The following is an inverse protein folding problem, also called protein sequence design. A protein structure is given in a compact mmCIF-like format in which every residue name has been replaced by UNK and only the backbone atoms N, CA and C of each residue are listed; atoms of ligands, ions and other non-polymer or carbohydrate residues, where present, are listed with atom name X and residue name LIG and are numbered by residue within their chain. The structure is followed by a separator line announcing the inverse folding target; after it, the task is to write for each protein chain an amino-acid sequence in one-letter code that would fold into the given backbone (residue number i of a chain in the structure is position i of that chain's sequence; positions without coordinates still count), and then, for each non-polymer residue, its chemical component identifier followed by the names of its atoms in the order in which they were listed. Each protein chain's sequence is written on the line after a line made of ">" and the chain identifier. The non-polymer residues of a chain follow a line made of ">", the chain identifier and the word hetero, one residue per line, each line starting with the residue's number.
data_IF_244698943486
#
_entry.id   IF_244698943486
#
_cell.length_a   1.000
_cell.length_b   1.000
_cell.length_c   1.000
_cell.angle_alpha   90.00
_cell.angle_beta   90.00
_cell.angle_gamma   90.00
#
_symmetry.space_group_name_H-M   'P 1'
#
loop_
_entity.id
_entity.type
_entity.pdbx_description
1 polymer ?
#
# COMPACT_ATOMS: atom_id res chain seq x y z
N UNK A 1 75.17 -57.17 17.02
CA UNK A 1 75.25 -57.58 15.77
C UNK A 1 75.10 -56.65 14.31
N UNK A 2 75.56 -55.46 13.78
CA UNK A 2 76.14 -55.78 13.11
C UNK A 2 75.80 -55.44 11.25
N UNK A 3 76.60 -54.68 10.78
CA UNK A 3 76.82 -54.41 9.58
C UNK A 3 75.89 -53.44 8.91
N UNK A 4 76.53 -52.60 7.89
CA UNK A 4 77.44 -51.51 7.58
C UNK A 4 77.07 -50.43 6.67
N UNK A 5 77.43 -49.60 6.60
CA UNK A 5 77.91 -48.37 4.88
C UNK A 5 77.13 -48.66 3.95
N UNK A 6 76.90 -47.83 3.04
CA UNK A 6 77.80 -47.11 1.90
C UNK A 6 76.79 -45.74 1.66
N UNK A 7 77.63 -45.01 1.43
CA UNK A 7 78.03 -43.64 1.19
C UNK A 7 77.57 -43.63 -0.66
N UNK A 8 76.33 -42.20 -1.47
CA UNK A 8 77.28 -42.24 -2.64
C UNK A 8 76.74 -40.87 -2.76
N UNK A 9 77.50 -39.98 -3.45
CA UNK A 9 77.56 -38.64 -3.48
C UNK A 9 76.77 -38.40 -4.62
N UNK A 10 75.97 -37.30 -4.87
CA UNK A 10 76.19 -36.00 -6.52
C UNK A 10 74.94 -35.71 -7.10
N UNK A 11 75.11 -34.57 -6.91
CA UNK A 11 74.04 -33.63 -8.19
C UNK A 11 73.63 -32.51 -7.97
N UNK A 12 74.31 -31.72 -7.42
CA UNK A 12 73.83 -30.17 -8.21
C UNK A 12 72.72 -29.99 -9.12
N UNK A 13 72.00 -29.53 -8.51
CA UNK A 13 71.04 -29.12 -9.36
C UNK A 13 70.08 -27.55 -9.30
N UNK A 14 70.71 -26.79 -9.71
CA UNK A 14 69.77 -25.42 -9.04
C UNK A 14 69.28 -25.29 -10.64
N UNK A 15 67.88 -25.53 -9.99
CA UNK A 15 66.32 -25.08 -11.11
C UNK A 15 65.68 -24.05 -10.92
N UNK A 16 66.23 -22.61 -11.00
CA UNK A 16 65.54 -21.42 -10.90
C UNK A 16 64.15 -21.14 -11.43
N UNK A 17 62.95 -22.07 -10.79
CA UNK A 17 61.86 -22.15 -11.24
C UNK A 17 61.13 -20.81 -10.98
N UNK A 18 61.11 -19.58 -12.47
CA UNK A 18 60.54 -18.20 -12.00
C UNK A 18 59.02 -18.79 -12.17
N UNK A 19 58.17 -18.37 -10.89
CA UNK A 19 56.99 -18.27 -10.85
C UNK A 19 56.07 -17.70 -11.24
N UNK A 20 56.02 -17.14 -12.55
CA UNK A 20 55.07 -15.66 -13.30
C UNK A 20 53.94 -15.55 -12.42
N UNK A 21 53.90 -15.07 -11.81
CA UNK A 21 52.39 -14.22 -11.21
C UNK A 21 51.70 -12.81 -12.03
N UNK A 22 50.93 -14.28 -12.30
CA UNK A 22 49.54 -13.44 -13.32
C UNK A 22 48.80 -13.45 -12.53
N UNK A 23 48.96 -11.58 -12.67
CA UNK A 23 47.70 -11.27 -11.76
C UNK A 23 46.85 -10.75 -12.97
N UNK A 24 45.48 -11.49 -12.54
CA UNK A 24 44.30 -11.44 -13.01
C UNK A 24 43.82 -10.35 -12.58
N UNK A 25 43.59 -9.12 -12.90
CA UNK A 25 42.82 -8.25 -12.94
C UNK A 25 41.75 -8.05 -13.38
N UNK A 26 41.02 -8.72 -12.69
CA UNK A 26 38.85 -8.77 -13.30
C UNK A 26 38.36 -7.42 -13.21
N UNK A 27 38.00 -6.52 -13.93
CA UNK A 27 37.77 -5.45 -14.48
C UNK A 27 36.56 -5.55 -13.39
N UNK A 28 35.81 -4.84 -12.28
CA UNK A 28 35.10 -4.41 -11.15
C UNK A 28 34.02 -3.57 -12.51
N UNK A 29 33.16 -4.45 -12.99
CA UNK A 29 31.67 -3.77 -13.56
C UNK A 29 30.97 -2.78 -12.35
N UNK A 30 31.30 -2.22 -11.76
CA UNK A 30 30.89 -1.04 -11.25
C UNK A 30 29.34 -1.09 -11.76
N UNK A 31 28.26 -1.99 -11.15
CA UNK A 31 26.87 -1.69 -11.97
C UNK A 31 26.44 -0.62 -11.44
N UNK A 32 26.31 0.70 -12.07
CA UNK A 32 25.34 1.71 -12.02
C UNK A 32 23.95 1.46 -11.25
N UNK A 33 23.62 1.41 -10.26
CA UNK A 33 22.61 1.21 -9.81
C UNK A 33 22.02 2.22 -10.33
N UNK A 34 20.38 1.96 -11.14
CA UNK A 34 19.83 2.73 -11.84
C UNK A 34 19.23 4.06 -10.92
N UNK A 35 19.28 4.89 -10.77
CA UNK A 35 18.16 5.84 -10.14
C UNK A 35 17.01 5.71 -10.20
N UNK A 36 16.38 5.52 -8.78
CA UNK A 36 14.94 4.69 -9.12
C UNK A 36 14.07 5.81 -10.06
N UNK A 37 13.12 5.08 -10.89
CA UNK A 37 12.47 5.70 -11.76
C UNK A 37 11.33 7.11 -11.08
N UNK A 38 11.51 8.27 -11.66
CA UNK A 38 10.81 9.29 -10.98
C UNK A 38 9.24 9.00 -11.32
N UNK A 39 8.48 8.84 -10.50
CA UNK A 39 6.98 8.70 -10.75
C UNK A 39 6.22 9.86 -10.62
N UNK A 40 5.27 10.40 -11.20
CA UNK A 40 3.87 11.58 -10.99
C UNK A 40 2.80 10.70 -10.75
N UNK A 41 2.04 11.01 -9.53
CA UNK A 41 1.05 10.23 -9.02
C UNK A 41 0.18 11.37 -8.76
N UNK A 42 -1.36 11.69 -9.25
CA UNK A 42 -2.03 12.83 -8.42
C UNK A 42 -2.85 11.67 -7.69
N UNK A 43 -3.14 12.48 -6.10
CA UNK A 43 -3.48 11.55 -5.31
C UNK A 43 -4.82 12.29 -4.31
N UNK A 44 -5.58 11.70 -3.68
CA UNK A 44 -6.51 12.00 -2.55
C UNK A 44 -6.17 11.04 -1.48
N UNK A 45 -6.19 11.55 0.24
CA UNK A 45 -6.44 10.84 1.14
C UNK A 45 -7.51 10.62 1.90
N UNK A 46 -7.69 9.55 2.41
CA UNK A 46 -8.60 9.23 3.98
C UNK A 46 -7.87 8.44 4.46
N UNK A 47 -8.33 9.04 5.77
CA UNK A 47 -8.41 7.98 6.92
C UNK A 47 -9.26 7.92 7.88
N UNK A 48 -8.97 5.91 8.00
CA UNK A 48 -9.88 5.23 8.80
C UNK A 48 -10.40 5.62 9.81
N UNK A 49 -9.54 6.38 10.63
CA UNK A 49 -9.48 7.57 11.46
C UNK A 49 -9.46 8.85 12.03
N UNK A 50 -9.67 9.49 12.88
CA UNK A 50 -9.28 11.00 12.61
C UNK A 50 -7.85 11.30 12.85
N UNK A 51 -6.89 12.12 11.79
CA UNK A 51 -5.76 12.15 12.09
C UNK A 51 -5.56 13.61 11.75
N UNK A 52 -4.54 14.37 12.33
CA UNK A 52 -4.34 15.53 11.93
C UNK A 52 -2.77 15.67 12.01
N UNK A 53 -2.44 16.59 11.26
CA UNK A 53 -0.54 17.32 11.38
C UNK A 53 -0.05 16.10 10.32
N UNK A 54 -0.42 15.68 9.58
CA UNK A 54 0.50 15.04 8.91
C UNK A 54 0.45 16.06 7.31
N UNK A 55 1.74 15.52 6.82
CA UNK A 55 2.85 16.40 5.64
C UNK A 55 3.27 15.75 5.01
N UNK A 56 3.62 16.38 3.33
CA UNK A 56 4.12 15.12 2.86
C UNK A 56 4.98 16.38 1.57
N UNK A 57 6.21 15.62 0.77
CA UNK A 57 7.13 16.99 0.46
C UNK A 57 6.43 16.00 -1.29
N UNK A 58 5.61 17.18 -2.07
CA UNK A 58 5.76 17.18 -3.65
C UNK A 58 6.49 16.91 -4.25
N UNK A 59 7.46 17.18 -4.20
CA UNK A 59 8.99 16.59 -4.89
C UNK A 59 9.94 17.12 -3.79
N UNK A 60 11.32 16.04 -4.50
CA UNK A 60 12.62 16.04 -3.76
C UNK A 60 12.84 18.23 -3.93
N UNK A 61 13.33 18.68 -2.90
CA UNK A 61 13.70 19.98 -2.63
C UNK A 61 12.69 21.09 -2.54
N UNK A 62 11.78 20.59 -2.49
CA UNK A 62 10.19 21.35 -2.16
C UNK A 62 9.95 21.62 -0.74
N UNK A 63 9.62 22.63 -0.08
CA UNK A 63 8.58 22.18 1.04
C UNK A 63 7.41 21.64 1.72
N UNK A 64 7.60 20.96 2.74
CA UNK A 64 6.62 19.43 3.04
C UNK A 64 4.97 20.48 3.15
N UNK A 65 4.44 19.92 2.27
CA UNK A 65 2.81 20.35 2.35
C UNK A 65 1.75 19.57 2.91
N UNK A 66 1.03 20.50 3.93
CA UNK A 66 -0.04 19.74 4.60
C UNK A 66 -1.24 18.97 4.08
N UNK A 67 -1.00 17.81 4.60
CA UNK A 67 -2.31 16.64 4.17
C UNK A 67 -3.93 17.13 4.85
N UNK A 68 -4.42 17.77 4.07
CA UNK A 68 -6.09 17.97 5.14
C UNK A 68 -6.91 16.91 4.62
N UNK A 69 -7.28 16.73 6.03
CA UNK A 69 -8.21 15.27 6.23
C UNK A 69 -9.20 15.42 6.52
N UNK A 70 -10.66 15.64 5.79
CA UNK A 70 -11.73 15.20 6.28
C UNK A 70 -12.64 13.63 6.64
N UNK A 71 -13.28 14.33 8.10
CA UNK A 71 -14.07 12.80 8.80
C UNK A 71 -14.74 11.47 7.50
N UNK A 72 -15.87 12.60 6.83
CA UNK A 72 -16.34 12.08 6.05
C UNK A 72 -15.99 11.93 4.66
N UNK A 73 -14.93 12.29 4.26
CA UNK A 73 -15.26 13.16 3.02
C UNK A 73 -13.61 12.64 2.33
N UNK A 74 -13.09 12.36 1.26
CA UNK A 74 -11.83 12.63 0.40
C UNK A 74 -11.24 13.85 0.84
N UNK A 75 -9.90 14.08 1.01
CA UNK A 75 -9.04 15.40 1.04
C UNK A 75 -8.70 15.82 -0.22
N UNK A 76 -8.96 17.16 -0.65
CA UNK A 76 -7.78 17.98 -2.12
C UNK A 76 -7.57 16.82 -2.61
N UNK A 77 -7.30 17.10 -3.75
CA UNK A 77 -6.02 16.21 -4.75
C UNK A 77 -4.84 17.19 -4.52
N UNK A 78 -4.01 15.85 -4.42
CA UNK A 78 -2.51 16.41 -4.46
C UNK A 78 -1.55 15.65 -5.10
N UNK A 79 -0.29 16.31 -5.66
CA UNK A 79 0.31 15.86 -6.73
C UNK A 79 1.82 15.36 -6.12
N UNK A 80 1.95 14.35 -6.44
CA UNK A 80 3.51 13.30 -6.15
C UNK A 80 4.57 13.40 -7.55
N UNK A 81 5.90 13.48 -7.07
CA UNK A 81 6.69 13.80 -8.40
C UNK A 81 8.07 13.51 -7.19
N UNK A 82 8.25 11.68 -7.91
CA UNK A 82 9.52 11.57 -7.40
C UNK A 82 9.63 9.69 -7.41
N UNK A 83 10.85 9.31 -6.49
CA UNK A 83 10.86 8.08 -6.42
C UNK A 83 9.90 7.26 -5.35
N UNK A 84 9.54 5.60 -5.66
CA UNK A 84 8.51 5.34 -4.42
C UNK A 84 9.38 5.27 -3.26
N UNK A 85 8.99 4.79 -2.27
CA UNK A 85 7.63 5.19 -1.60
C UNK A 85 7.45 6.30 -1.51
N UNK A 86 6.27 6.89 -1.95
CA UNK A 86 5.58 8.02 -1.48
C UNK A 86 5.59 8.21 -0.26
N UNK A 87 6.46 9.51 1.11
CA UNK A 87 6.26 9.31 2.44
C UNK A 87 5.36 10.10 3.17
N UNK A 88 4.22 10.00 3.91
CA UNK A 88 3.85 11.25 5.04
C UNK A 88 4.69 11.22 5.88
N UNK A 89 4.50 11.99 6.30
CA UNK A 89 5.28 12.50 7.73
C UNK A 89 4.74 13.12 8.75
N UNK A 90 4.72 13.15 10.10
CA UNK A 90 3.94 13.86 11.36
C UNK A 90 4.72 15.39 11.10
N UNK A 91 3.47 16.58 10.94
CA UNK A 91 4.50 17.84 11.24
C UNK A 91 5.31 18.31 12.00
N UNK A 92 4.86 17.69 13.15
CA UNK A 92 6.16 18.01 14.47
C UNK A 92 7.12 17.18 14.32
N UNK A 93 7.54 15.67 14.69
CA UNK A 93 8.24 15.23 14.83
C UNK A 93 9.07 14.95 13.58
N UNK A 94 8.82 15.18 12.41
CA UNK A 94 9.24 15.15 11.46
C UNK A 94 9.61 13.64 10.37
N UNK A 95 8.71 12.74 11.54
CA UNK A 95 9.47 11.10 11.51
C UNK A 95 8.19 10.66 10.49
N UNK A 96 8.75 9.36 9.56
CA UNK A 96 8.12 9.04 8.95
C UNK A 96 6.86 8.05 9.61
N UNK A 97 5.39 8.30 9.34
CA UNK A 97 4.58 7.70 9.90
C UNK A 97 3.54 6.66 8.49
N UNK A 98 3.50 7.27 7.54
CA UNK A 98 3.27 6.30 6.53
C UNK A 98 4.10 6.06 5.27
N UNK A 99 4.19 4.98 4.25
CA UNK A 99 4.46 5.08 3.54
C UNK A 99 3.12 4.42 1.96
N UNK A 100 3.42 5.12 0.97
CA UNK A 100 2.36 4.42 -0.12
C UNK A 100 3.57 4.04 -1.65
N UNK A 101 3.51 2.60 -1.06
CA UNK A 101 4.14 2.31 -3.23
C UNK A 101 3.02 2.70 -4.01
N UNK A 102 3.22 3.28 -5.00
CA UNK A 102 1.88 3.08 -6.01
C UNK A 102 2.36 2.75 -7.15
N UNK A 103 1.88 1.57 -7.67
CA UNK A 103 2.14 1.05 -8.96
C UNK A 103 2.14 2.05 -10.08
N UNK A 104 3.27 1.79 -11.05
CA UNK A 104 3.63 2.35 -11.85
C UNK A 104 2.30 2.66 -12.99
N UNK A 105 1.19 2.06 -13.15
CA UNK A 105 0.44 2.21 -13.87
C UNK A 105 -0.91 2.65 -13.47
N UNK A 106 -0.88 3.54 -11.98
CA UNK A 106 -1.82 4.00 -11.22
C UNK A 106 -1.25 5.66 -11.58
N UNK A 107 -2.04 6.47 -12.34
CA UNK A 107 -1.67 8.07 -12.51
C UNK A 107 -2.47 8.71 -11.54
N UNK A 108 -3.76 7.85 -10.87
CA UNK A 108 -4.54 9.26 -10.17
C UNK A 108 -4.73 7.64 -9.10
N UNK A 109 -4.41 7.91 -7.68
CA UNK A 109 -4.62 6.86 -6.52
C UNK A 109 -5.56 7.87 -5.29
N UNK A 110 -6.32 7.12 -4.69
CA UNK A 110 -6.92 7.07 -3.36
C UNK A 110 -6.18 6.24 -2.34
N UNK A 111 -5.36 7.22 -1.31
CA UNK A 111 -4.37 6.85 -0.54
C UNK A 111 -5.09 6.63 0.86
N UNK A 112 -5.22 5.20 1.17
CA UNK A 112 -6.30 4.91 2.57
C UNK A 112 -5.44 4.77 4.30
N UNK A 113 -5.72 5.83 4.63
CA UNK A 113 -4.54 5.00 5.99
C UNK A 113 -5.39 4.67 6.80
N UNK A 114 -4.65 3.57 7.66
CA UNK A 114 -5.60 2.37 8.53
C UNK A 114 -4.30 2.91 9.59
N UNK A 115 -4.93 3.08 11.00
CA UNK A 115 -4.60 3.04 12.18
C UNK A 115 -3.62 1.72 12.24
N UNK A 116 -2.43 1.70 12.55
CA UNK A 116 -1.85 0.10 13.42
C UNK A 116 -2.26 0.16 14.87
N UNK A 117 -2.73 -0.88 15.04
CA UNK A 117 -3.48 -0.98 16.71
C UNK A 117 -3.06 -2.46 16.87
N UNK A 118 -1.80 -2.41 17.91
CA UNK A 118 -1.31 -1.40 18.66
C UNK A 118 -0.76 -0.50 18.01
N UNK A 119 -0.54 0.66 18.31
CA UNK A 119 0.35 1.87 17.51
C UNK A 119 1.94 1.92 17.61
N UNK A 120 2.64 1.58 17.11
CA UNK A 120 4.15 1.18 17.32
C UNK A 120 5.15 3.21 17.81
N UNK A 121 5.94 2.16 19.04
CA UNK A 121 6.27 3.78 19.65
C UNK A 121 7.02 4.84 18.50
N UNK A 122 7.85 3.33 17.38
CA UNK A 122 8.53 4.53 16.55
C UNK A 122 8.06 3.86 14.98
N UNK A 123 8.43 4.40 14.23
CA UNK A 123 8.52 3.99 12.67
C UNK A 123 6.69 3.72 12.39
N UNK A 124 6.76 3.32 11.32
CA UNK A 124 5.14 3.45 10.35
C UNK A 124 4.09 3.59 11.64
N UNK A 125 3.06 4.47 11.38
CA UNK A 125 1.64 4.20 12.27
C UNK A 125 0.34 4.15 11.90
N UNK A 126 0.82 3.61 10.30
CA UNK A 126 -0.25 3.59 9.51
C UNK A 126 -0.18 2.68 8.67
N UNK A 127 -1.01 1.45 8.27
CA UNK A 127 -0.99 0.90 6.86
C UNK A 127 -1.66 1.58 5.92
N UNK A 128 -0.44 1.54 4.72
CA UNK A 128 -0.88 2.51 3.37
C UNK A 128 -2.16 1.75 2.45
N UNK A 129 -3.42 1.52 2.40
CA UNK A 129 -4.13 1.31 0.92
C UNK A 129 -3.98 1.98 -0.41
N UNK A 130 -3.10 1.33 -1.41
CA UNK A 130 -3.55 2.53 -2.56
C UNK A 130 -4.62 1.93 -3.49
N UNK A 131 -5.43 2.72 -3.45
CA UNK A 131 -6.49 2.02 -4.65
C UNK A 131 -6.55 2.71 -6.15
N UNK A 132 -6.68 2.27 -7.25
CA UNK A 132 -6.55 3.15 -8.21
C UNK A 132 -8.26 3.95 -8.62
N UNK A 133 -8.02 5.33 -8.22
CA UNK A 133 -9.13 6.14 -8.37
C UNK A 133 -9.23 6.56 -9.46
N UNK A 134 -9.19 6.10 -10.57
CA UNK A 134 -9.38 6.76 -12.08
C UNK A 134 -10.57 6.24 -12.45
N UNK A 135 -11.29 7.32 -13.18
CA UNK A 135 -12.41 7.32 -13.46
C UNK A 135 -13.27 5.76 -14.03
N UNK A 136 -11.60 5.50 -14.55
CA UNK A 136 -11.72 3.98 -15.66
C UNK A 136 -12.33 2.98 -14.38
N UNK A 137 -11.54 2.68 -13.34
CA UNK A 137 -11.42 1.85 -12.46
C UNK A 137 -12.88 1.65 -11.39
N UNK A 138 -13.39 3.27 -11.18
CA UNK A 138 -14.36 3.60 -10.41
C UNK A 138 -15.21 4.57 -10.88
N UNK A 139 -16.07 3.71 -11.81
CA UNK A 139 -17.12 4.65 -12.74
C UNK A 139 -18.12 5.24 -12.16
N UNK A 140 -18.68 6.58 -12.35
CA UNK A 140 -20.05 7.12 -11.90
C UNK A 140 -20.89 6.05 -11.87
N UNK A 141 -21.83 6.36 -11.01
CA UNK A 141 -22.92 5.06 -11.05
C UNK A 141 -22.40 3.77 -10.12
N UNK A 142 -21.30 3.60 -10.08
CA UNK A 142 -20.93 2.15 -9.04
C UNK A 142 -20.77 2.57 -7.96
N UNK A 143 -20.89 1.29 -6.87
CA UNK A 143 -20.69 1.42 -5.41
C UNK A 143 -19.33 0.06 -5.52
N UNK A 144 -17.89 0.84 -5.22
CA UNK A 144 -17.08 -0.19 -4.99
C UNK A 144 -16.91 -0.17 -3.55
N UNK A 145 -16.59 -2.09 -3.61
CA UNK A 145 -16.56 -2.54 -1.76
C UNK A 145 -14.73 -2.44 -1.54
N UNK A 146 -14.31 -2.05 -0.39
CA UNK A 146 -12.95 -2.19 0.17
C UNK A 146 -12.92 -3.24 1.53
N UNK A 147 -13.09 -4.62 1.61
CA UNK A 147 -13.08 -5.22 2.53
C UNK A 147 -11.52 -5.32 3.36
N UNK A 148 -11.09 -4.67 4.27
CA UNK A 148 -10.39 -4.62 5.29
C UNK A 148 -11.04 -5.66 6.99
N UNK A 149 -12.08 -5.83 6.73
CA UNK A 149 -12.99 -6.49 8.05
C UNK A 149 -12.41 -7.62 8.96
N UNK A 150 -11.49 -8.51 7.92
CA UNK A 150 -10.94 -9.95 8.49
C UNK A 150 -11.65 -10.86 7.89
N UNK A 151 -13.13 -10.85 7.60
CA UNK A 151 -14.35 -11.51 7.63
C UNK A 151 -14.91 -12.20 6.17
N UNK A 152 -14.77 -12.97 5.61
CA UNK A 152 -15.40 -13.25 4.53
C UNK A 152 -17.12 -12.92 4.50
N UNK A 153 -17.11 -12.22 3.66
CA UNK A 153 -18.62 -11.57 3.72
C UNK A 153 -19.62 -11.45 2.47
N UNK A 154 -20.79 -12.53 2.49
CA UNK A 154 -21.66 -12.48 1.55
C UNK A 154 -23.04 -11.69 2.03
N UNK A 155 -23.73 -11.65 0.60
CA UNK A 155 -24.83 -10.78 0.95
C UNK A 155 -25.58 -10.23 -0.05
N UNK A 156 -25.97 -9.12 -0.34
CA UNK A 156 -26.54 -8.08 -1.67
C UNK A 156 -26.26 -7.02 -1.44
N UNK A 157 -26.14 -6.71 -2.84
CA UNK A 157 -26.04 -4.69 -3.11
C UNK A 157 -27.52 -4.55 -3.89
N UNK A 158 -28.46 -4.08 -3.51
CA UNK A 158 -29.34 -4.27 -4.19
C UNK A 158 -30.39 -5.44 -4.56
N UNK A 159 -30.57 -6.12 -5.91
CA UNK A 159 -31.00 -6.98 -5.73
C UNK A 159 -30.03 -8.30 -6.23
N UNK A 160 -28.65 -7.60 -6.46
CA UNK A 160 -27.49 -8.34 -6.59
C UNK A 160 -27.10 -9.24 -5.32
N UNK A 161 -26.75 -10.85 -5.52
CA UNK A 161 -26.29 -11.43 -4.68
C UNK A 161 -24.52 -10.81 -4.79
N UNK A 162 -23.61 -10.71 -3.89
CA UNK A 162 -22.42 -10.11 -3.85
C UNK A 162 -21.74 -11.63 -3.01
N UNK A 163 -20.53 -12.18 -3.10
CA UNK A 163 -19.48 -12.40 -2.59
C UNK A 163 -18.39 -11.71 -2.32
N UNK A 164 -17.58 -11.10 -1.09
CA UNK A 164 -16.76 -10.18 -0.89
C UNK A 164 -15.28 -10.67 -0.52
N UNK A 165 -14.36 -10.45 -1.12
CA UNK A 165 -12.95 -11.06 -1.09
C UNK A 165 -12.43 -10.33 -0.30
N UNK A 166 -11.16 -10.18 0.55
CA UNK A 166 -10.40 -9.71 0.93
C UNK A 166 -9.93 -8.28 0.28
N UNK A 167 -10.05 -7.34 0.46
CA UNK A 167 -9.42 -6.42 -0.37
C UNK A 167 -10.09 -5.35 -1.57
N UNK A 168 -9.92 -4.92 -2.16
CA UNK A 168 -10.49 -4.06 -3.26
C UNK A 168 -11.51 -4.94 -4.00
N UNK A 169 -13.62 -4.85 -4.07
CA UNK A 169 -13.91 -6.02 -5.02
C UNK A 169 -13.98 -5.80 -5.96
N UNK A 170 -14.51 -6.36 -7.62
CA UNK A 170 -15.23 -5.31 -8.60
C UNK A 170 -16.14 -4.62 -7.97
N UNK A 171 -16.71 -3.06 -8.75
CA UNK A 171 -17.24 -2.43 -8.72
C UNK A 171 -19.04 -3.08 -9.46
N UNK A 172 -20.09 -2.80 -8.28
CA UNK A 172 -21.35 -2.52 -8.66
C UNK A 172 -21.88 -2.17 -9.07
N UNK A 173 -22.47 -1.68 -10.02
CA UNK A 173 -23.66 -0.48 -10.81
C UNK A 173 -24.74 -0.72 -9.72
N UNK A 174 -25.10 0.46 -9.53
CA UNK A 174 -26.29 1.01 -8.64
C UNK A 174 -27.08 2.12 -9.31
N UNK A 175 -28.39 2.18 -9.54
CA UNK A 175 -28.78 3.36 -10.31
C UNK A 175 -29.09 4.31 -9.73
N UNK A 176 -29.75 4.70 -8.34
CA UNK A 176 -29.67 5.70 -7.76
C UNK A 176 -29.61 5.38 -5.97
N UNK A 177 -30.28 4.61 -5.78
CA UNK A 177 -29.95 3.71 -4.71
C UNK A 177 -29.94 2.48 -4.02
N UNK A 178 -29.00 1.73 -3.79
CA UNK A 178 -29.19 0.36 -3.12
C UNK A 178 -29.01 0.08 -1.53
N UNK A 179 -29.73 -1.04 -1.10
CA UNK A 179 -29.59 -1.66 0.11
C UNK A 179 -28.13 -2.52 0.06
N UNK A 180 -27.43 -2.38 0.52
CA UNK A 180 -26.21 -3.37 1.09
C UNK A 180 -26.50 -3.93 3.09
N UNK A 181 -26.82 -5.25 2.44
CA UNK A 181 -26.49 -6.17 3.70
C UNK A 181 -25.64 -7.24 3.32
N UNK A 182 -24.55 -6.92 4.13
CA UNK A 182 -23.66 -8.36 4.19
C UNK A 182 -23.75 -9.08 5.64
N UNK A 183 -23.52 -10.49 5.68
CA UNK A 183 -23.65 -11.49 6.85
C UNK A 183 -22.27 -12.09 6.48
N UNK A 184 -21.60 -12.67 7.14
CA UNK A 184 -20.68 -13.69 7.84
C UNK A 184 -20.87 -14.75 8.32
N UNK A 185 -19.78 -15.87 8.55
CA UNK A 185 -20.39 -17.02 9.06
C UNK A 185 -19.46 -17.00 10.39
N UNK A 186 -19.66 -17.32 11.32
CA UNK A 186 -19.21 -16.95 12.55
C UNK A 186 -19.44 -18.54 13.62
N UNK A 187 -18.63 -19.37 13.74
CA UNK A 187 -19.27 -21.22 14.40
C UNK A 187 -20.60 -21.33 13.75
N UNK A 188 -20.34 -21.56 12.81
CA UNK A 188 -21.81 -21.98 11.80
C UNK A 188 -23.11 -21.45 11.84
N UNK A 189 -22.89 -20.05 12.74
CA UNK A 189 -24.17 -19.04 12.58
C UNK A 189 -23.99 -18.06 11.31
N UNK A 190 -25.18 -17.81 10.85
CA UNK A 190 -24.96 -16.68 9.56
C UNK A 190 -25.76 -15.36 10.63
N UNK A 191 -24.35 -14.33 10.86
CA UNK A 191 -24.06 -13.21 11.49
C UNK A 191 -24.34 -11.73 10.58
N UNK A 192 -25.13 -10.71 11.02
CA UNK A 192 -25.30 -9.85 9.85
C UNK A 192 -24.12 -8.76 10.23
N UNK A 193 -23.67 -8.56 9.68
CA UNK A 193 -21.90 -7.89 9.78
C UNK A 193 -21.81 -6.42 9.06
N UNK A 194 -22.60 -6.52 8.02
CA UNK A 194 -23.24 -4.84 8.03
C UNK A 194 -24.20 -4.47 7.40
N UNK A 195 -25.65 -3.54 7.26
CA UNK A 195 -26.57 -3.16 6.75
C UNK A 195 -26.55 -1.54 6.67
N UNK A 196 -26.95 -1.09 5.43
CA UNK A 196 -26.89 0.48 4.77
C UNK A 196 -27.48 0.50 3.70
N UNK A 197 -27.93 1.75 3.60
CA UNK A 197 -28.74 2.35 2.22
C UNK A 197 -27.05 3.41 1.87
N UNK A 198 -26.88 3.11 0.23
CA UNK A 198 -26.29 3.90 -0.95
C UNK A 198 -26.67 4.74 -1.72
N UNK A 199 -26.95 6.20 -1.43
CA UNK A 199 -27.24 7.07 -2.32
C UNK A 199 -26.33 7.54 -3.16
N UNK A 200 -26.79 7.71 -4.09
CA UNK A 200 -25.99 8.17 -5.36
C UNK A 200 -26.73 9.18 -6.47
N UNK A 201 -26.49 10.75 -6.53
CA UNK A 201 -26.79 11.76 -7.41
C UNK A 201 -25.68 11.31 -8.94
N UNK A 202 -26.78 12.00 -10.24
CA UNK A 202 -26.37 11.26 -11.38
C UNK A 202 -24.44 11.96 -11.56
N UNK A 203 -24.14 11.25 -11.51
CA UNK A 203 -22.39 11.10 -11.68
C UNK A 203 -21.63 10.86 -10.72
N UNK A 204 -22.21 10.89 -9.27
CA UNK A 204 -21.19 10.40 -8.28
C UNK A 204 -20.96 8.39 -8.29
N UNK A 205 -19.91 8.16 -7.72
CA UNK A 205 -19.84 6.84 -7.14
C UNK A 205 -19.70 6.81 -5.96
N UNK A 206 -19.56 6.02 -5.14
CA UNK A 206 -19.17 5.12 -4.00
C UNK A 206 -18.08 4.56 -3.64
N UNK A 207 -17.82 4.44 -2.86
CA UNK A 207 -16.45 3.26 -2.03
C UNK A 207 -17.20 3.25 -0.78
N UNK A 208 -17.33 1.77 0.12
CA UNK A 208 -17.66 1.62 1.10
C UNK A 208 -16.50 1.06 1.02
N UNK A 209 -15.53 1.55 2.48
CA UNK A 209 -14.52 0.72 3.31
C UNK A 209 -15.42 -0.20 4.40
N UNK A 210 -14.94 -1.75 4.33
CA UNK A 210 -15.59 -1.85 5.57
C UNK A 210 -14.00 -2.42 6.44
N UNK A 211 -13.40 -2.28 7.67
CA UNK A 211 -13.03 -1.92 8.53
C UNK A 211 -13.30 -3.18 9.98
N UNK A 212 -12.49 -3.83 10.38
CA UNK A 212 -12.43 -4.86 12.03
C UNK A 212 -13.45 -4.13 12.84
N UNK A 213 -13.92 -5.16 13.17
CA UNK A 213 -15.10 -4.99 14.42
C UNK A 213 -14.21 -3.80 15.31
N UNK A 214 -15.52 -2.98 16.01
CA UNK A 214 -14.67 -2.05 16.73
C UNK A 214 -14.32 -3.16 18.32
N UNK A 215 -15.45 -4.38 18.65
CA UNK A 215 -15.05 -5.20 20.03
C UNK A 215 -14.85 -6.77 19.34
N UNK A 216 -13.50 -6.69 20.14
CA UNK A 216 -13.49 -8.20 19.79
C UNK A 216 -14.61 -9.24 19.85
N UNK A 217 -14.56 -10.29 19.09
CA UNK A 217 -16.07 -11.28 19.20
C UNK A 217 -17.04 -10.60 18.18
N UNK A 218 -17.15 -9.21 17.70
CA UNK A 218 -18.52 -8.72 17.23
C UNK A 218 -18.17 -9.03 15.75
N UNK A 219 -19.37 -9.81 15.38
CA UNK A 219 -19.77 -9.69 13.86
C UNK A 219 -19.37 -8.33 12.74
N UNK A 220 -20.67 -7.52 13.54
CA UNK A 220 -21.07 -5.85 13.34
C UNK A 220 -19.59 -5.12 12.97
N UNK A 221 -19.07 -5.15 11.33
CA UNK A 221 -17.73 -4.31 11.15
C UNK A 221 -18.03 -2.88 10.93
N UNK A 222 -16.88 -2.07 11.34
CA UNK A 222 -17.24 -0.44 11.01
C UNK A 222 -17.08 -0.20 9.39
N UNK A 223 -17.88 0.71 9.49
CA UNK A 223 -17.85 1.33 7.80
C UNK A 223 -17.43 2.74 7.27
N UNK A 224 -16.88 3.28 6.62
CA UNK A 224 -16.80 4.56 6.04
C UNK A 224 -17.31 4.44 4.53
N UNK A 225 -18.27 5.17 4.30
CA UNK A 225 -19.11 5.17 2.63
C UNK A 225 -17.99 6.75 2.43
N UNK A 226 -17.68 6.61 1.41
CA UNK A 226 -17.18 7.46 0.63
C UNK A 226 -17.93 8.07 -0.90
N UNK A 227 -18.67 8.99 -0.72
CA UNK A 227 -19.61 9.31 -1.63
C UNK A 227 -18.73 10.41 -2.80
N UNK A 228 -18.53 10.84 -3.86
CA UNK A 228 -17.80 11.78 -4.56
C UNK A 228 -18.20 11.70 -6.33
N UNK A 229 -17.78 12.79 -7.32
CA UNK A 229 -18.28 12.62 -8.27
C UNK A 229 -16.44 12.76 -8.65
N UNK A 230 -16.39 11.55 -10.00
CA UNK A 230 -15.05 11.87 -10.63
C UNK A 230 -15.03 12.77 -11.03
N UNK A 231 -13.54 13.26 -10.85
CA UNK A 231 -13.02 14.39 -11.93
C UNK A 231 -13.69 15.97 -10.61
N UNK A 232 -14.49 15.64 -9.62
CA UNK A 232 -14.79 16.75 -8.63
C UNK A 232 -13.39 17.32 -7.81
N UNK A 233 -12.33 16.84 -8.06
CA UNK A 233 -11.79 17.24 -6.94
C UNK A 233 -11.47 18.93 -6.70
N UNK A 234 -12.31 19.33 -5.42
CA UNK A 234 -12.10 20.95 -4.82
C UNK A 234 -11.01 20.96 -4.89
N UNK A 235 -10.16 22.33 -5.66
CA UNK A 235 -9.18 22.95 -5.98
C UNK A 235 -8.86 23.28 -4.37
N UNK A 236 -7.72 23.18 -3.74
CA UNK A 236 -7.41 23.98 -2.27
C UNK A 236 -7.61 25.49 -2.33
#
# INVERSE_FOLDING_TARGET
>A
MAHARRSLIAGLGVGTALVALVVLFAPFVVRAESAPAEQRVRFTVVSARAAAGLTYIPRIGQAATPLVLYPTARSPRYEYRGAMPLRITDAVTKSVIAEATVPLEITEALLLLVPLDPAPAAGLRYQTYVLDDSAVRQAAGTLSILNLSGFALAGTVGDRATSLATGLNPPVPIARSAAVVLRTTVKNRSLQAYAGTVELRRGERALLVLLPPFYRGSAEVQSRLLIDSPGSATRP
#
